data_IF_046739675759
#
_entry.id   IF_046739675759
#
_cell.length_a   1.000
_cell.length_b   1.000
_cell.length_c   1.000
_cell.angle_alpha   90.00
_cell.angle_beta   90.00
_cell.angle_gamma   90.00
#
_symmetry.space_group_name_H-M   'P 1'
#
loop_
_entity.id
_entity.type
_entity.pdbx_description
1 polymer ?
#
# COMPACT_ATOMS: atom_id res chain seq x y z
N UNK A 1 -17.08 -19.21 -14.22
CA UNK A 1 -16.99 -17.85 -14.05
C UNK A 1 -16.58 -17.68 -14.87
N UNK A 2 -17.54 -16.36 -15.10
CA UNK A 2 -16.99 -15.54 -16.61
C UNK A 2 -17.07 -13.54 -16.71
N UNK A 3 -16.00 -13.34 -16.66
CA UNK A 3 -16.07 -11.99 -16.14
C UNK A 3 -16.22 -11.10 -17.12
N UNK A 4 -17.54 -9.97 -17.23
CA UNK A 4 -17.62 -9.00 -17.87
C UNK A 4 -17.13 -7.62 -17.99
N UNK A 5 -16.49 -7.78 -16.70
CA UNK A 5 -15.65 -6.32 -16.43
C UNK A 5 -14.36 -7.31 -16.71
N UNK A 6 -13.32 -5.97 -16.70
CA UNK A 6 -11.83 -6.02 -16.80
C UNK A 6 -11.14 -5.44 -15.19
N UNK A 7 -10.17 -6.53 -14.86
CA UNK A 7 -9.93 -5.88 -13.88
C UNK A 7 -9.03 -4.84 -13.51
N UNK A 8 -9.57 -3.95 -12.39
CA UNK A 8 -9.04 -2.35 -12.30
C UNK A 8 -10.08 -1.42 -13.19
N UNK A 9 -11.19 -2.42 -13.97
CA UNK A 9 -11.77 -1.29 -14.68
C UNK A 9 -12.73 -0.53 -13.82
N UNK A 10 -12.95 1.01 -13.77
CA UNK A 10 -14.39 1.57 -13.00
C UNK A 10 -15.53 1.47 -13.91
N UNK A 11 -16.03 1.13 -13.36
CA UNK A 11 -17.73 1.14 -13.55
C UNK A 11 -19.36 1.78 -13.04
N UNK A 12 -19.73 1.75 -13.86
CA UNK A 12 -20.83 2.94 -12.84
C UNK A 12 -22.44 1.88 -12.63
N UNK A 13 -23.08 1.87 -11.48
CA UNK A 13 -23.95 1.15 -11.32
C UNK A 13 -25.75 1.59 -12.40
N UNK A 14 -26.13 0.30 -12.61
CA UNK A 14 -25.95 -0.70 -12.52
C UNK A 14 -25.19 -1.48 -13.54
N UNK A 15 -24.22 -2.38 -12.78
CA UNK A 15 -23.06 -3.23 -14.18
C UNK A 15 -22.82 -4.81 -13.59
N UNK A 16 -23.21 -5.33 -15.12
CA UNK A 16 -23.25 -6.69 -14.73
C UNK A 16 -21.86 -7.28 -14.90
N UNK A 17 -20.98 -7.62 -13.64
CA UNK A 17 -19.48 -7.93 -13.65
C UNK A 17 -19.09 -8.99 -14.28
N UNK A 18 -20.21 -10.25 -13.68
CA UNK A 18 -19.87 -11.30 -13.92
C UNK A 18 -21.12 -12.34 -13.74
N UNK A 19 -20.93 -13.64 -14.75
CA UNK A 19 -21.82 -14.59 -14.67
C UNK A 19 -21.07 -16.07 -14.05
N UNK A 20 -21.95 -16.41 -12.77
CA UNK A 20 -21.34 -17.78 -12.40
C UNK A 20 -22.38 -18.67 -12.60
N UNK A 21 -21.74 -20.60 -12.82
CA UNK A 21 -22.82 -21.18 -13.33
C UNK A 21 -22.18 -22.34 -12.00
N UNK A 22 -23.45 -22.74 -11.76
CA UNK A 22 -23.42 -24.11 -10.72
C UNK A 22 -24.87 -24.35 -10.10
N UNK A 23 -24.70 -25.54 -9.15
CA UNK A 23 -25.45 -25.66 -8.66
C UNK A 23 -26.18 -24.64 -7.76
N UNK A 24 -27.24 -24.80 -7.54
CA UNK A 24 -27.67 -23.03 -6.67
C UNK A 24 -27.88 -23.42 -5.66
N UNK A 25 -27.49 -24.82 -4.73
CA UNK A 25 -27.33 -24.73 -3.21
C UNK A 25 -25.87 -24.29 -3.21
N UNK A 26 -25.20 -24.32 -3.81
CA UNK A 26 -23.73 -23.95 -3.97
C UNK A 26 -23.34 -22.48 -4.11
N UNK A 27 -24.11 -21.87 -4.90
CA UNK A 27 -24.30 -20.31 -5.55
C UNK A 27 -24.50 -19.74 -3.94
N UNK A 28 -25.72 -20.29 -3.17
CA UNK A 28 -25.88 -19.45 -2.27
C UNK A 28 -25.42 -19.71 -1.12
N UNK A 29 -24.68 -21.02 -0.90
CA UNK A 29 -23.60 -21.09 0.11
C UNK A 29 -22.50 -19.99 0.36
N UNK A 30 -22.06 -19.96 -0.89
CA UNK A 30 -20.71 -19.49 -1.20
C UNK A 30 -20.90 -17.56 -1.31
N UNK A 31 -22.13 -17.31 -1.91
CA UNK A 31 -22.48 -15.96 -2.20
C UNK A 31 -22.12 -14.78 -1.17
N UNK A 32 -22.61 -15.11 0.23
CA UNK A 32 -21.90 -13.96 1.03
C UNK A 32 -20.58 -13.73 1.52
N UNK A 33 -19.77 -14.79 1.67
CA UNK A 33 -17.86 -15.28 1.35
C UNK A 33 -17.68 -14.48 0.11
N UNK A 34 -18.37 -15.20 -0.78
CA UNK A 34 -17.36 -14.13 -2.12
C UNK A 34 -17.77 -12.18 -2.07
N UNK A 35 -19.36 -12.10 -2.00
CA UNK A 35 -19.40 -10.38 -2.29
C UNK A 35 -18.61 -9.94 -0.91
N UNK A 36 -18.13 -10.31 0.17
CA UNK A 36 -17.85 -9.84 0.62
C UNK A 36 -16.86 -9.67 0.71
N UNK A 37 -15.67 -10.44 0.14
CA UNK A 37 -14.34 -10.27 -0.67
C UNK A 37 -14.46 -9.41 -1.65
N UNK A 38 -15.20 -9.59 -2.53
CA UNK A 38 -15.00 -8.77 -3.87
C UNK A 38 -15.47 -7.27 -3.02
N UNK A 39 -16.37 -7.20 -2.66
CA UNK A 39 -16.76 -5.36 -2.11
C UNK A 39 -15.81 -4.60 -1.06
N UNK A 40 -14.97 -5.44 -0.65
CA UNK A 40 -13.73 -5.02 0.59
C UNK A 40 -12.55 -5.21 -0.59
N UNK A 41 -11.77 -5.48 -1.41
CA UNK A 41 -11.09 -5.72 -2.02
C UNK A 41 -11.10 -4.45 -3.21
N UNK A 42 -12.60 -4.86 -3.72
CA UNK A 42 -12.56 -3.45 -4.57
C UNK A 42 -13.20 -2.48 -4.00
N UNK A 43 -13.52 -1.88 -2.97
CA UNK A 43 -13.36 -0.89 -2.33
C UNK A 43 -12.00 -0.36 -2.13
N UNK A 44 -10.33 -0.98 -1.69
CA UNK A 44 -9.66 -0.82 -1.19
C UNK A 44 -8.55 0.04 -2.72
N UNK A 45 -9.35 -1.11 -3.56
CA UNK A 45 -8.54 -0.63 -5.17
C UNK A 45 -9.52 0.89 -5.45
N UNK A 46 -10.56 1.27 -5.17
CA UNK A 46 -11.30 2.10 -5.54
C UNK A 46 -9.99 3.70 -4.85
N UNK A 47 -10.07 3.40 -3.39
CA UNK A 47 -9.53 4.19 -2.68
C UNK A 47 -8.10 4.63 -2.96
N UNK A 48 -7.34 3.30 -2.95
CA UNK A 48 -5.80 3.72 -3.35
C UNK A 48 -5.84 4.04 -4.95
N UNK A 49 -6.27 3.91 -6.25
CA UNK A 49 -6.75 4.73 -7.14
C UNK A 49 -6.75 6.26 -7.32
N UNK A 50 -7.82 6.60 -6.04
CA UNK A 50 -8.46 7.78 -5.88
C UNK A 50 -7.61 8.61 -5.13
N UNK A 51 -6.68 8.01 -4.09
CA UNK A 51 -5.09 8.61 -3.25
C UNK A 51 -4.51 8.79 -4.74
N UNK A 52 -3.91 7.62 -5.11
CA UNK A 52 -2.85 8.19 -6.13
C UNK A 52 -3.13 9.19 -7.53
N UNK A 53 -4.54 9.34 -8.38
CA UNK A 53 -4.97 9.81 -8.76
C UNK A 53 -4.59 11.62 -8.11
N UNK A 54 -4.94 11.49 -6.96
CA UNK A 54 -4.91 13.23 -6.17
C UNK A 54 -3.39 13.80 -6.75
N UNK A 55 -2.91 12.53 -6.08
CA UNK A 55 -1.21 12.69 -6.14
C UNK A 55 -0.65 12.77 -7.07
N UNK A 56 -0.78 12.10 -8.30
CA UNK A 56 -0.71 12.85 -9.62
C UNK A 56 -1.25 13.98 -10.06
N UNK A 57 -2.40 14.35 -9.83
CA UNK A 57 -3.11 15.66 -9.75
C UNK A 57 -1.72 16.85 -9.17
N UNK A 58 -1.66 16.58 -8.16
CA UNK A 58 -0.90 17.13 -7.47
C UNK A 58 0.85 17.71 -8.01
N UNK A 59 1.20 16.49 -9.32
CA UNK A 59 2.82 16.38 -9.87
C UNK A 59 3.72 15.58 -8.96
N UNK A 60 2.93 14.71 -8.43
CA UNK A 60 4.02 13.84 -7.69
C UNK A 60 4.11 12.76 -8.24
N UNK A 61 4.89 11.88 -9.27
CA UNK A 61 5.12 10.88 -9.89
C UNK A 61 5.94 9.76 -8.95
N UNK A 62 5.73 9.80 -7.77
CA UNK A 62 6.33 8.70 -7.34
C UNK A 62 5.65 7.81 -6.55
N UNK A 63 6.01 6.89 -5.96
CA UNK A 63 5.55 5.84 -5.25
C UNK A 63 4.33 6.38 -4.23
N UNK A 64 3.42 5.68 -4.32
CA UNK A 64 2.10 5.84 -3.05
C UNK A 64 2.68 4.25 -2.84
N UNK A 65 2.24 3.81 -1.58
CA UNK A 65 2.18 2.89 -0.84
C UNK A 65 1.45 2.73 0.44
N UNK A 66 0.99 1.44 0.70
CA UNK A 66 0.45 0.62 1.72
C UNK A 66 1.15 0.95 2.99
N UNK A 67 0.45 0.02 4.08
CA UNK A 67 1.23 -0.31 4.67
C UNK A 67 0.68 -1.85 5.23
N UNK A 68 1.56 -2.34 6.86
CA UNK A 68 0.81 -3.95 7.45
C UNK A 68 -0.36 -3.47 8.30
N UNK A 69 -1.00 -2.59 8.53
CA UNK A 69 -1.92 -2.56 9.06
C UNK A 69 -3.26 -2.25 8.95
N UNK A 70 -3.04 -3.57 8.28
CA UNK A 70 -4.41 -4.35 7.24
C UNK A 70 -5.46 -5.29 8.28
N UNK A 71 -6.64 -5.62 8.52
CA UNK A 71 -7.36 -6.43 8.87
C UNK A 71 -6.81 -7.85 8.74
N UNK A 72 -6.79 -8.55 10.21
CA UNK A 72 -6.23 -9.68 10.84
C UNK A 72 -6.81 -10.88 9.41
N UNK A 73 -5.87 -11.38 9.34
CA UNK A 73 -6.09 -12.64 8.66
C UNK A 73 -6.89 -12.48 6.89
N UNK A 74 -6.62 -11.07 6.49
CA UNK A 74 -7.41 -10.55 5.61
C UNK A 74 -6.37 -9.75 4.40
N UNK A 75 -4.95 -9.60 4.79
CA UNK A 75 -4.01 -9.07 4.45
C UNK A 75 -3.53 -9.21 2.56
N UNK A 76 -4.24 -10.32 2.21
CA UNK A 76 -3.75 -11.04 1.16
C UNK A 76 -4.49 -9.80 -0.09
N UNK A 77 -5.97 -10.22 0.44
CA UNK A 77 -6.83 -9.24 -0.29
C UNK A 77 -6.86 -7.88 -0.32
N UNK A 78 -6.51 -7.29 0.66
CA UNK A 78 -6.44 -6.17 1.02
C UNK A 78 -5.01 -5.40 0.27
N UNK A 79 -3.91 -6.13 0.44
CA UNK A 79 -3.15 -5.72 -0.42
C UNK A 79 -3.09 -6.08 -2.15
N UNK A 80 -4.05 -6.84 -2.09
CA UNK A 80 -3.87 -7.28 -4.05
C UNK A 80 -4.80 -6.34 -4.17
N UNK A 81 -6.32 -6.11 -3.41
CA UNK A 81 -6.70 -4.43 -3.59
C UNK A 81 -6.10 -3.19 -3.83
N UNK A 82 -4.69 -2.63 -3.19
CA UNK A 82 -3.86 -1.90 -3.09
C UNK A 82 -2.68 -1.98 -4.64
N UNK A 83 -2.75 -2.91 -4.80
CA UNK A 83 -1.91 -2.96 -6.68
C UNK A 83 -3.03 -2.87 -7.55
N UNK A 84 -4.08 -3.78 -7.90
CA UNK A 84 -5.57 -3.36 -8.34
C UNK A 84 -5.55 -1.96 -8.69
N UNK A 85 -5.64 -1.19 -7.47
CA UNK A 85 -5.53 0.61 -7.74
C UNK A 85 -4.36 1.33 -8.09
N UNK A 86 -3.27 0.56 -8.06
CA UNK A 86 -2.14 0.67 -9.34
C UNK A 86 -0.71 1.49 -8.02
N UNK A 87 -1.23 0.89 -6.38
CA UNK A 87 -0.52 1.52 -5.16
C UNK A 87 0.81 -0.05 -5.11
N UNK A 88 1.82 0.90 -4.70
CA UNK A 88 2.94 -0.53 -4.14
C UNK A 88 2.18 -1.08 -2.54
N UNK A 89 2.19 -2.32 -2.17
CA UNK A 89 2.29 -2.88 -1.75
C UNK A 89 2.52 -2.69 -0.65
N UNK A 90 3.73 -2.06 -0.66
CA UNK A 90 4.83 -2.20 0.56
C UNK A 90 4.91 -3.40 0.98
N UNK A 91 5.47 -3.96 2.10
CA UNK A 91 6.28 -5.40 2.44
C UNK A 91 5.06 -5.88 3.16
N UNK A 92 4.60 -7.49 2.31
CA UNK A 92 3.98 -8.30 2.83
C UNK A 92 3.89 -8.99 4.44
N UNK A 93 4.81 -8.77 5.00
CA UNK A 93 5.07 -9.04 5.60
C UNK A 93 6.71 -9.18 6.71
N UNK A 94 7.47 -9.41 7.67
CA UNK A 94 8.67 -9.33 8.41
C UNK A 94 9.84 -9.81 7.48
N UNK A 95 9.43 -10.87 6.54
CA UNK A 95 10.48 -11.05 5.90
C UNK A 95 10.86 -10.31 4.44
N UNK A 96 9.55 -9.58 4.08
CA UNK A 96 10.01 -8.97 2.77
C UNK A 96 11.10 -7.71 2.54
N UNK A 97 10.83 -7.40 3.91
CA UNK A 97 12.03 -6.14 4.15
C UNK A 97 12.10 -6.02 5.86
N UNK A 98 13.61 -5.44 6.02
CA UNK A 98 13.18 -5.31 7.50
C UNK A 98 12.94 -3.62 8.07
N UNK A 99 12.27 -3.88 8.84
CA UNK A 99 12.08 -2.35 8.94
C UNK A 99 12.38 -2.02 10.36
N UNK A 100 13.02 -0.80 10.84
CA UNK A 100 13.69 -0.97 12.03
C UNK A 100 12.78 0.45 12.66
N UNK A 101 12.27 0.65 13.95
CA UNK A 101 11.78 1.28 14.98
C UNK A 101 12.46 1.83 15.77
N UNK A 102 11.35 2.31 16.41
CA UNK A 102 11.88 2.86 18.17
C UNK A 102 12.81 1.76 18.68
N UNK A 103 11.70 0.40 19.34
CA UNK A 103 12.07 -0.22 20.01
C UNK A 103 13.13 -1.13 19.49
N UNK A 104 13.50 -1.57 18.58
CA UNK A 104 14.60 -2.09 17.84
C UNK A 104 16.15 -1.07 18.25
N UNK A 105 15.56 0.24 17.31
CA UNK A 105 16.52 1.35 18.00
C UNK A 105 17.07 0.73 19.69
N UNK A 106 16.76 1.04 20.71
CA UNK A 106 16.74 1.02 21.96
C UNK A 106 17.26 0.23 22.25
N UNK A 107 16.33 -1.56 21.78
CA UNK A 107 17.13 -3.02 21.87
C UNK A 107 18.63 -3.20 21.65
N UNK A 108 19.08 -2.34 20.19
CA UNK A 108 20.35 -2.38 19.92
C UNK A 108 21.31 -1.41 20.39
N UNK A 109 20.52 -0.43 21.09
CA UNK A 109 21.44 0.26 21.71
C UNK A 109 21.87 2.04 20.93
N UNK A 110 21.77 1.71 19.39
CA UNK A 110 21.85 2.84 18.56
C UNK A 110 21.35 2.26 17.27
N UNK A 111 20.85 3.03 16.19
CA UNK A 111 20.49 3.56 15.08
C UNK A 111 21.76 2.71 13.99
N UNK A 112 22.96 3.09 14.87
CA UNK A 112 23.85 2.76 13.79
C UNK A 112 23.98 1.09 13.91
N UNK A 113 23.73 0.53 14.96
CA UNK A 113 24.17 -0.75 15.92
C UNK A 113 22.95 -1.54 15.08
N UNK A 114 21.61 -0.70 15.45
CA UNK A 114 20.51 -1.50 14.60
C UNK A 114 20.56 -1.95 13.21
N UNK A 115 20.73 -0.92 12.15
CA UNK A 115 21.36 -1.02 11.04
C UNK A 115 22.12 -1.93 10.54
N UNK A 116 23.30 -2.44 10.79
CA UNK A 116 24.30 -3.37 11.15
C UNK A 116 24.13 -4.55 11.45
N UNK A 117 23.33 -4.68 12.36
CA UNK A 117 22.73 -5.81 12.40
C UNK A 117 21.50 -6.48 11.86
N UNK A 118 20.75 -5.73 11.06
CA UNK A 118 19.85 -6.00 10.17
C UNK A 118 20.60 -6.10 9.12
N UNK A 119 21.37 -5.84 8.62
CA UNK A 119 22.18 -5.65 6.87
C UNK A 119 22.83 -7.02 6.77
N UNK A 120 23.61 -7.49 8.33
CA UNK A 120 24.04 -8.70 8.51
C UNK A 120 23.16 -9.76 8.93
N UNK A 121 21.83 -9.94 9.07
CA UNK A 121 20.98 -10.37 8.99
C UNK A 121 20.31 -10.63 7.95
N UNK A 122 19.84 -9.81 7.28
CA UNK A 122 18.98 -9.99 5.64
C UNK A 122 19.98 -10.00 4.10
N UNK A 123 21.64 -10.05 4.74
CA UNK A 123 22.61 -10.16 3.71
C UNK A 123 22.05 -8.94 2.17
N UNK A 124 22.28 -9.01 1.04
CA UNK A 124 22.64 -8.46 -0.10
C UNK A 124 20.92 -8.36 -0.62
N UNK A 125 20.39 -9.48 -0.34
CA UNK A 125 18.70 -9.40 -0.88
C UNK A 125 17.31 -8.50 -0.03
N UNK A 126 17.99 -8.47 0.92
CA UNK A 126 16.89 -7.66 1.76
C UNK A 126 17.34 -5.84 2.28
N UNK A 127 16.22 -4.98 1.70
CA UNK A 127 16.44 -3.96 1.94
C UNK A 127 16.26 -3.26 3.15
N UNK A 128 17.08 -2.30 4.30
CA UNK A 128 16.89 -2.25 5.46
C UNK A 128 16.46 -0.74 5.70
N UNK A 129 15.19 -0.72 6.04
CA UNK A 129 14.10 0.72 6.34
C UNK A 129 14.77 1.08 7.75
N UNK A 130 14.60 2.58 8.08
CA UNK A 130 14.55 2.84 9.40
C UNK A 130 13.48 4.19 9.40
N UNK A 131 12.48 3.80 10.77
CA UNK A 131 11.74 4.85 10.70
C UNK A 131 12.47 6.13 11.62
N UNK A 132 12.48 7.09 11.40
CA UNK A 132 13.31 8.24 12.48
C UNK A 132 12.06 9.44 12.54
N UNK A 133 12.20 10.07 13.20
CA UNK A 133 11.72 11.15 14.07
C UNK A 133 12.30 12.39 14.46
N UNK A 134 13.58 12.48 13.79
CA UNK A 134 14.28 13.52 13.78
C UNK A 134 15.12 13.60 11.97
N UNK A 135 15.72 14.65 12.16
CA UNK A 135 16.83 14.88 10.50
C UNK A 135 17.71 14.05 10.89
N UNK A 136 18.59 14.13 12.07
CA UNK A 136 19.76 13.68 12.88
C UNK A 136 19.76 12.10 13.06
N UNK A 137 18.68 11.41 13.64
CA UNK A 137 18.11 10.24 13.32
C UNK A 137 18.17 9.62 11.86
N UNK A 138 18.04 10.40 11.00
CA UNK A 138 17.44 10.06 9.21
C UNK A 138 18.84 9.74 8.94
N UNK A 139 19.73 10.94 9.56
CA UNK A 139 21.42 11.46 8.74
C UNK A 139 22.00 10.18 9.13
N UNK A 140 22.17 9.57 10.55
CA UNK A 140 23.01 8.25 11.29
C UNK A 140 22.66 7.05 10.55
N UNK A 141 20.85 7.39 9.95
CA UNK A 141 20.50 5.79 9.53
C UNK A 141 21.46 6.17 8.14
N UNK A 142 21.11 6.98 7.23
CA UNK A 142 21.72 6.68 6.07
C UNK A 142 23.14 6.35 6.38
N UNK A 143 23.85 7.24 6.83
CA UNK A 143 25.57 7.04 7.60
C UNK A 143 26.30 5.68 7.81
N UNK A 144 24.89 4.97 8.56
CA UNK A 144 25.15 3.75 8.67
C UNK A 144 24.91 2.44 7.73
N UNK A 145 24.30 2.83 6.69
CA UNK A 145 24.15 2.71 5.26
C UNK A 145 22.25 1.40 5.11
N UNK A 146 21.30 2.28 5.42
CA UNK A 146 19.99 2.71 5.56
C UNK A 146 19.74 2.15 3.67
N UNK A 147 18.79 1.62 3.79
CA UNK A 147 18.28 1.61 2.12
C UNK A 147 17.11 2.53 2.18
N UNK A 148 16.18 2.99 3.13
CA UNK A 148 14.99 3.97 3.13
C UNK A 148 15.07 4.37 4.70
N UNK A 149 15.15 5.54 4.22
CA UNK A 149 14.47 6.60 5.80
C UNK A 149 13.32 6.75 5.66
N UNK A 150 12.09 6.50 6.96
CA UNK A 150 11.27 6.81 6.84
C UNK A 150 10.91 8.27 7.79
N UNK A 151 10.56 9.36 7.26
CA UNK A 151 10.42 10.74 7.61
C UNK A 151 8.74 10.36 8.65
N UNK A 152 8.57 9.68 9.91
CA UNK A 152 7.51 9.68 10.44
C UNK A 152 7.09 10.93 11.25
N UNK A 153 5.74 10.90 11.44
CA UNK A 153 5.37 12.30 11.77
C UNK A 153 5.41 13.46 11.91
N UNK A 154 5.96 13.99 10.75
CA UNK A 154 6.80 15.28 10.23
C UNK A 154 6.11 16.19 10.26
N UNK A 155 6.01 17.38 10.27
CA UNK A 155 5.29 18.69 9.50
C UNK A 155 5.40 18.63 7.82
N UNK A 156 4.54 18.98 7.91
CA UNK A 156 4.34 19.20 5.76
C UNK A 156 6.13 20.12 5.46
N UNK A 157 6.16 21.23 6.08
CA UNK A 157 7.42 21.91 5.90
C UNK A 157 8.57 21.29 6.17
N UNK A 158 8.65 20.45 7.77
CA UNK A 158 9.66 19.61 8.12
C UNK A 158 10.17 18.73 6.80
N UNK A 159 9.18 17.81 6.72
CA UNK A 159 9.27 16.85 5.85
C UNK A 159 10.06 17.16 4.32
N UNK A 160 9.71 18.32 3.86
CA UNK A 160 10.32 18.93 2.30
C UNK A 160 11.61 19.61 2.63
N UNK A 161 12.20 20.04 4.09
CA UNK A 161 13.32 20.44 4.27
C UNK A 161 14.25 19.47 4.31
N UNK A 162 13.73 18.56 5.35
CA UNK A 162 14.17 17.39 5.86
C UNK A 162 14.94 16.51 4.46
N UNK A 163 13.97 16.32 3.97
CA UNK A 163 14.17 14.98 2.57
C UNK A 163 15.55 16.28 1.60
N UNK A 164 14.95 17.42 1.22
CA UNK A 164 15.73 18.08 0.44
C UNK A 164 17.45 17.59 0.84
N UNK A 165 17.46 18.50 2.26
CA UNK A 165 18.94 18.64 3.10
C UNK A 165 19.67 16.90 2.98
N UNK A 166 18.89 15.37 2.99
CA UNK A 166 19.39 14.62 2.71
C UNK A 166 19.93 14.06 1.81
N UNK A 167 19.20 14.38 0.67
CA UNK A 167 19.39 14.08 -0.72
C UNK A 167 20.55 15.26 -1.25
N UNK A 168 20.71 16.19 -0.63
CA UNK A 168 21.54 17.20 -1.15
C UNK A 168 23.16 16.58 0.03
N UNK A 169 23.00 16.02 0.97
CA UNK A 169 24.14 15.99 1.33
C UNK A 169 24.62 14.12 0.88
N UNK A 170 23.65 13.77 1.13
CA UNK A 170 24.36 12.16 0.90
C UNK A 170 24.24 11.75 -0.65
N UNK A 171 23.04 12.08 -1.26
CA UNK A 171 22.75 11.97 -3.00
C UNK A 171 23.30 12.51 -3.73
N UNK A 172 23.10 13.76 -4.01
CA UNK A 172 23.98 15.00 -4.72
C UNK A 172 24.89 15.47 -4.42
N UNK A 173 25.76 15.33 -3.18
CA UNK A 173 27.19 15.89 -2.76
C UNK A 173 28.28 15.38 -3.52
N UNK A 174 29.25 16.01 -3.35
CA UNK A 174 30.64 15.43 -3.99
C UNK A 174 31.46 14.42 -2.99
N UNK A 175 30.72 13.94 -1.89
CA UNK A 175 31.33 12.92 -0.98
C UNK A 175 30.84 11.78 -1.45
N UNK A 176 31.18 10.77 -0.59
CA UNK A 176 30.53 9.61 -0.30
C UNK A 176 29.31 9.62 -0.50
N UNK A 177 29.00 9.45 -1.72
CA UNK A 177 27.70 9.16 -2.61
C UNK A 177 26.66 7.42 -1.82
N UNK A 178 25.36 7.86 -1.72
CA UNK A 178 24.54 6.93 -0.97
C UNK A 178 23.19 6.68 -2.14
N UNK A 179 22.94 5.37 -2.22
CA UNK A 179 22.06 5.54 -2.81
C UNK A 179 20.79 4.75 -1.25
N UNK A 180 19.82 5.74 -1.34
CA UNK A 180 18.67 5.66 -0.83
C UNK A 180 17.18 6.18 -0.73
N UNK A 181 16.33 6.02 -0.40
CA UNK A 181 15.19 6.33 -0.46
C UNK A 181 14.12 7.51 0.79
N UNK A 182 13.93 8.17 0.55
CA UNK A 182 13.21 9.01 1.45
C UNK A 182 11.90 8.31 1.55
N UNK A 183 10.88 7.90 2.36
CA UNK A 183 9.79 7.70 2.93
C UNK A 183 8.80 9.02 3.74
N UNK A 184 8.05 9.24 3.48
CA UNK A 184 7.07 10.05 4.58
C UNK A 184 6.03 9.10 4.55
N UNK A 185 5.63 9.29 6.05
CA UNK A 185 4.51 8.12 6.69
C UNK A 185 4.04 9.29 8.07
N UNK A 186 2.41 8.91 8.57
CA UNK A 186 2.43 9.35 9.74
C UNK A 186 0.87 10.34 9.65
N UNK A 187 -0.61 9.81 9.49
CA UNK A 187 -1.53 10.49 9.48
C UNK A 187 -2.01 11.02 8.14
N UNK A 188 -1.51 10.56 7.44
CA UNK A 188 -1.22 10.85 5.50
C UNK A 188 -2.67 10.34 5.34
N UNK A 189 -3.81 11.67 4.36
CA UNK A 189 -5.33 10.87 4.42
C UNK A 189 -5.14 11.72 2.94
N UNK A 190 -6.07 11.86 2.18
CA UNK A 190 -6.69 12.05 0.97
C UNK A 190 -6.76 14.08 1.44
N UNK A 191 -7.10 14.59 2.30
CA UNK A 191 -7.18 15.81 2.93
C UNK A 191 -5.98 16.56 3.22
N UNK A 192 -4.51 15.55 3.46
CA UNK A 192 -3.61 16.64 3.50
C UNK A 192 -2.01 16.35 3.08
N UNK A 193 -2.15 14.82 2.42
CA UNK A 193 -1.13 14.37 2.08
C UNK A 193 -0.55 14.85 0.60
N UNK A 194 -1.32 15.68 -0.03
CA UNK A 194 -0.63 16.66 -1.28
C UNK A 194 0.53 17.69 -0.75
N UNK A 195 0.29 18.14 0.82
CA UNK A 195 1.36 18.95 1.60
C UNK A 195 2.41 18.47 2.05
N UNK A 196 2.29 17.04 1.70
CA UNK A 196 3.81 16.58 2.09
C UNK A 196 4.43 16.03 0.87
N UNK A 197 4.24 16.34 -0.30
CA UNK A 197 5.20 15.70 -1.42
C UNK A 197 6.05 16.57 -1.81
N UNK A 198 6.88 16.27 -2.49
CA UNK A 198 8.17 17.34 -3.40
C UNK A 198 8.99 16.02 -3.88
N UNK A 199 9.89 16.64 -5.07
CA UNK A 199 10.41 15.74 -5.73
C UNK A 199 11.70 14.79 -4.99
N UNK A 200 11.70 15.48 -3.86
CA UNK A 200 12.89 14.80 -2.98
C UNK A 200 11.92 13.42 -2.14
N UNK A 201 10.98 13.30 -1.93
CA UNK A 201 10.32 12.23 -1.38
C UNK A 201 10.36 11.15 -2.49
N UNK A 202 10.68 9.95 -2.28
CA UNK A 202 10.40 8.91 -3.39
C UNK A 202 9.10 7.79 -2.66
N UNK A 203 8.86 8.20 -1.74
CA UNK A 203 7.92 6.68 -1.14
C UNK A 203 6.85 7.83 -0.21
N UNK A 204 5.51 7.68 -0.55
CA UNK A 204 4.54 8.33 0.47
C UNK A 204 3.71 6.91 1.28
N UNK A 205 3.79 6.88 2.00
CA UNK A 205 2.86 5.40 2.66
C UNK A 205 1.77 6.02 4.03
N UNK A 206 0.76 5.02 3.94
CA UNK A 206 -0.72 5.09 4.31
C UNK A 206 -1.49 4.30 4.51
N UNK A 207 -1.76 4.18 5.78
CA UNK A 207 -3.12 3.05 5.94
C UNK A 207 -4.52 3.37 5.86
N UNK A 208 -4.46 4.33 5.02
CA UNK A 208 -5.85 5.63 5.12
C UNK A 208 -6.79 5.08 3.25
N UNK A 209 -5.81 4.16 2.90
CA UNK A 209 -6.37 3.19 1.46
C UNK A 209 -6.81 1.61 1.92
N UNK A 210 -6.56 1.37 2.69
CA UNK A 210 -7.20 0.13 3.44
C UNK A 210 -7.92 -0.17 4.95
N UNK A 211 -7.94 1.29 5.52
CA UNK A 211 -8.72 1.75 7.26
C UNK A 211 -9.35 2.15 6.47
N UNK A 212 -10.74 2.53 7.08
CA UNK A 212 -12.16 2.85 7.11
C UNK A 212 -12.97 3.15 5.69
N UNK A 213 -12.20 2.18 4.72
CA UNK A 213 -12.93 2.08 3.47
C UNK A 213 -14.18 1.69 2.82
N UNK A 214 -14.94 2.37 2.18
CA UNK A 214 -16.07 1.90 2.10
C UNK A 214 -15.95 0.89 1.30
N UNK A 215 -17.07 -0.02 1.63
CA UNK A 215 -17.14 -1.38 0.47
C UNK A 215 -18.02 -0.55 -0.74
N UNK A 216 -17.70 -1.67 -1.58
CA UNK A 216 -17.99 -1.18 -3.07
C UNK A 216 -19.39 -2.46 -3.08
N UNK A 217 -20.87 -1.89 -3.09
CA UNK A 217 -21.98 -3.29 -3.49
C UNK A 217 -21.73 -3.92 -4.57
N UNK A 218 -22.38 -5.05 -4.18
CA UNK A 218 -22.28 -5.81 -5.13
C UNK A 218 -23.26 -6.99 -4.51
N UNK A 219 -24.19 -7.10 -5.51
CA UNK A 219 -25.57 -8.65 -5.61
C UNK A 219 -25.33 -9.51 -6.20
N UNK A 220 -26.07 -10.39 -5.77
CA UNK A 220 -25.59 -12.24 -6.62
C UNK A 220 -27.28 -11.99 -6.85
N UNK A 221 -27.56 -12.34 -8.29
CA UNK A 221 -29.54 -12.50 -8.71
C UNK A 221 -29.28 -13.64 -9.14
N UNK A 222 -30.36 -14.70 -9.22
CA UNK A 222 -30.64 -15.88 -9.54
C UNK A 222 -31.54 -15.56 -10.86
N UNK A 223 -30.85 -16.27 -12.21
CA UNK A 223 -31.48 -16.03 -13.24
C UNK A 223 -32.32 -17.58 -13.52
N UNK A 224 -33.74 -17.80 -13.41
CA UNK A 224 -34.32 -18.51 -13.40
C UNK A 224 -34.20 -19.39 -15.06
N UNK A 225 -34.39 -20.88 -15.11
CA UNK A 225 -33.95 -21.59 -16.60
C UNK A 225 -35.35 -20.86 -17.05
N UNK A 226 -34.95 -20.45 -18.54
CA UNK A 226 -35.74 -20.56 -19.47
C UNK A 226 -35.93 -21.71 -19.74
N UNK A 227 -37.54 -22.06 -20.46
CA UNK A 227 -37.85 -23.51 -20.35
C UNK A 227 -37.32 -23.92 -21.85
N UNK A 228 -36.49 -23.36 -22.56
CA UNK A 228 -35.90 -23.38 -23.80
C UNK A 228 -34.41 -23.94 -23.91
N UNK A 229 -33.97 -23.58 -22.28
CA UNK A 229 -32.46 -24.14 -22.17
C UNK A 229 -32.31 -25.20 -21.24
N UNK A 230 -32.40 -26.75 -21.62
CA UNK A 230 -32.08 -27.72 -20.75
C UNK A 230 -31.27 -27.82 -19.73
N UNK A 231 -30.70 -26.47 -19.80
CA UNK A 231 -29.28 -26.44 -18.81
C UNK A 231 -29.30 -25.25 -17.44
N UNK A 232 -28.44 -25.67 -16.64
CA UNK A 232 -28.39 -24.66 -14.97
C UNK A 232 -28.62 -23.57 -14.84
N UNK A 233 -29.09 -23.60 -13.89
CA UNK A 233 -29.44 -21.97 -13.11
C UNK A 233 -28.06 -21.05 -13.08
N UNK A 234 -28.23 -20.24 -13.87
CA UNK A 234 -27.55 -18.90 -14.16
C UNK A 234 -28.00 -17.48 -12.84
N UNK A 235 -26.13 -17.44 -12.33
CA UNK A 235 -26.42 -16.59 -10.68
C UNK A 235 -25.58 -15.11 -11.79
N UNK A 236 -26.08 -13.89 -11.56
CA UNK A 236 -25.55 -13.06 -11.52
C UNK A 236 -25.43 -12.19 -10.52
#
# INVERSE_FOLDING_TARGET
>A
MEWHVKEGASFQPVTHCATVRGPVRHLLLGERVALNTLARCSGIATKSNRLLTLLRGAGYPNILAGTRKTTPGFRLVEKYGMLVGGVDAHRVDLSAMTMLKDNHIVAAGSITNAVRAAKAAGGFAIKVEVECQSFDEADEAIAAGADIVMLDNFTPEGVQVAAKDLKDKWGRGTGDRKQFLVEVSGGLTEYNVEKYVCGDIDIVSTSSIHQGVPHVDFSLKIVPKSKKDGGESLAV
#
